data_IF_051205462090
#
_entry.id   IF_051205462090
#
_cell.length_a   1.000
_cell.length_b   1.000
_cell.length_c   1.000
_cell.angle_alpha   90.00
_cell.angle_beta   90.00
_cell.angle_gamma   90.00
#
_symmetry.space_group_name_H-M   'P 1'
#
loop_
_entity.id
_entity.type
_entity.pdbx_description
1 polymer ?
#
# COMPACT_ATOMS: atom_id res chain seq x y z
N UNK A 1 2.20 11.43 47.75
CA UNK A 1 3.48 10.64 47.57
C UNK A 1 3.13 10.05 46.09
N UNK A 2 3.80 10.14 45.08
CA UNK A 2 4.03 9.24 44.09
C UNK A 2 4.16 8.07 43.62
N UNK A 3 3.18 6.84 43.68
CA UNK A 3 3.89 5.54 44.23
C UNK A 3 3.94 5.16 42.81
N UNK A 4 5.80 4.87 42.26
CA UNK A 4 5.80 4.16 41.33
C UNK A 4 5.24 3.14 40.81
N UNK A 5 5.19 2.79 39.61
CA UNK A 5 4.09 1.85 38.90
C UNK A 5 4.17 0.55 39.50
N UNK A 6 5.65 0.05 40.00
CA UNK A 6 6.01 -1.15 40.49
C UNK A 6 5.16 -1.20 41.40
N UNK A 7 5.01 -0.26 42.67
CA UNK A 7 4.41 -0.03 43.94
C UNK A 7 3.24 -0.40 43.97
N UNK A 8 2.39 0.47 42.80
CA UNK A 8 1.38 0.73 42.45
C UNK A 8 0.96 -0.76 41.71
N UNK A 9 1.14 -1.69 41.62
CA UNK A 9 1.08 -3.10 40.61
C UNK A 9 1.18 -3.81 42.48
N UNK A 10 2.14 -3.75 42.76
CA UNK A 10 2.08 -4.43 44.45
C UNK A 10 1.37 -4.52 45.07
N UNK A 11 0.28 -3.40 44.97
CA UNK A 11 -0.93 -3.30 45.65
C UNK A 11 -1.84 -4.24 44.97
N UNK A 12 -1.84 -4.94 44.08
CA UNK A 12 -3.14 -5.37 42.83
C UNK A 12 -3.50 -4.37 41.83
N UNK A 13 -3.13 -2.70 42.27
CA UNK A 13 -3.87 -2.33 41.22
C UNK A 13 -3.91 -1.66 40.36
N UNK A 14 -4.02 -1.59 39.50
CA UNK A 14 -3.45 -0.90 37.91
C UNK A 14 -3.97 0.50 37.76
N UNK A 15 -3.12 1.35 38.03
CA UNK A 15 -3.81 2.81 37.93
C UNK A 15 -3.02 3.95 37.67
N UNK A 16 -3.02 5.33 37.90
CA UNK A 16 -2.71 6.28 37.17
C UNK A 16 -0.67 6.23 36.99
N UNK A 17 -0.52 5.49 37.68
CA UNK A 17 1.25 5.75 37.81
C UNK A 17 1.92 4.31 36.94
N UNK A 18 0.77 3.21 36.61
CA UNK A 18 0.89 1.93 35.20
C UNK A 18 0.58 2.80 34.16
N UNK A 19 -0.44 3.72 34.28
CA UNK A 19 -0.81 4.41 32.73
C UNK A 19 0.09 5.34 32.13
N UNK A 20 0.41 6.33 33.40
CA UNK A 20 1.60 7.42 32.78
C UNK A 20 3.04 6.88 32.45
N UNK A 21 3.15 5.70 32.84
CA UNK A 21 4.61 5.04 32.48
C UNK A 21 4.27 4.07 31.05
N UNK A 22 3.53 4.11 30.91
CA UNK A 22 2.96 3.09 29.52
C UNK A 22 2.93 4.63 28.20
N UNK A 23 2.44 4.97 28.61
CA UNK A 23 2.32 6.46 27.92
C UNK A 23 3.85 6.97 27.87
N UNK A 24 4.66 7.64 28.83
CA UNK A 24 5.27 7.79 28.69
C UNK A 24 6.80 6.70 27.54
N UNK A 25 6.35 6.29 27.79
CA UNK A 25 7.01 4.52 26.85
C UNK A 25 6.91 4.44 25.43
N UNK A 26 5.33 4.67 25.61
CA UNK A 26 5.24 4.49 23.63
C UNK A 26 5.90 5.91 23.28
N UNK A 27 6.04 6.69 23.91
CA UNK A 27 6.60 8.11 22.97
C UNK A 27 8.03 8.09 23.31
N UNK A 28 8.64 7.31 23.66
CA UNK A 28 10.23 6.98 24.06
C UNK A 28 10.50 5.89 22.72
N UNK A 29 9.49 4.42 22.81
CA UNK A 29 9.59 3.95 21.65
C UNK A 29 9.61 4.54 20.06
N UNK A 30 8.29 5.04 20.11
CA UNK A 30 8.62 6.18 18.76
C UNK A 30 9.49 7.06 18.42
N UNK A 31 9.93 7.85 19.34
CA UNK A 31 11.26 8.77 18.87
C UNK A 31 12.54 7.44 18.40
N UNK A 32 12.79 6.78 19.04
CA UNK A 32 13.32 5.48 18.93
C UNK A 32 13.77 4.82 17.63
N UNK A 33 12.84 4.51 16.96
CA UNK A 33 12.24 3.63 16.27
C UNK A 33 11.45 3.30 15.12
N UNK A 34 10.92 4.84 14.86
CA UNK A 34 10.79 5.62 13.50
C UNK A 34 9.14 5.06 13.04
N UNK A 35 8.54 4.03 14.13
CA UNK A 35 7.23 3.85 14.14
C UNK A 35 5.64 4.76 13.39
N UNK A 36 5.29 4.40 12.37
CA UNK A 36 3.63 5.05 11.95
C UNK A 36 2.89 5.29 13.35
N UNK A 37 2.32 6.14 13.33
CA UNK A 37 1.04 6.53 14.34
C UNK A 37 0.05 5.42 13.73
N UNK A 38 -0.54 4.53 15.12
CA UNK A 38 -1.39 3.58 14.74
C UNK A 38 -2.69 4.21 14.14
N UNK A 39 -3.99 3.38 13.79
CA UNK A 39 -5.08 3.70 12.63
C UNK A 39 -5.60 4.71 12.87
N UNK A 40 -6.48 5.81 12.11
CA UNK A 40 -6.92 6.91 12.57
C UNK A 40 -6.55 7.80 12.78
N UNK A 41 -4.77 7.90 12.98
CA UNK A 41 -4.19 8.81 13.46
C UNK A 41 -3.24 9.55 12.53
N UNK A 42 -2.97 10.45 12.02
CA UNK A 42 -2.13 11.17 11.05
C UNK A 42 -0.63 11.68 11.25
N UNK A 43 -0.47 11.52 12.93
CA UNK A 43 0.42 11.81 13.81
C UNK A 43 0.54 11.82 15.25
N UNK A 44 1.94 11.22 15.58
CA UNK A 44 1.93 10.75 17.36
C UNK A 44 1.29 11.65 18.21
N UNK A 45 0.13 11.77 18.52
CA UNK A 45 -0.14 12.41 20.08
C UNK A 45 -0.58 11.64 21.04
N UNK A 46 -0.84 12.29 22.12
CA UNK A 46 -1.33 11.39 23.37
C UNK A 46 -2.18 10.30 23.17
N UNK A 47 -3.51 10.69 22.90
CA UNK A 47 -4.78 10.02 21.86
C UNK A 47 -4.21 8.66 20.90
N UNK A 48 -3.04 8.73 20.32
CA UNK A 48 -2.50 7.39 19.36
C UNK A 48 -1.68 6.94 20.29
N UNK A 49 -1.22 7.30 21.86
CA UNK A 49 -0.21 6.50 22.56
C UNK A 49 -1.20 5.84 23.49
N UNK A 50 -2.40 6.19 23.67
CA UNK A 50 -3.50 5.68 24.43
C UNK A 50 -4.28 4.64 23.74
N UNK A 51 -4.49 4.87 22.01
CA UNK A 51 -4.79 3.82 21.15
C UNK A 51 -3.79 2.74 21.13
N UNK A 52 -2.80 3.11 21.43
CA UNK A 52 -1.90 1.59 21.23
C UNK A 52 -2.02 0.99 23.07
N UNK A 53 -1.81 1.58 23.68
CA UNK A 53 -2.07 0.84 24.86
C UNK A 53 -3.25 -0.04 25.57
N UNK A 54 -4.51 0.62 24.76
CA UNK A 54 -5.80 0.00 24.56
C UNK A 54 -6.10 -0.81 23.19
N UNK A 55 -4.97 -0.67 22.50
CA UNK A 55 -5.18 -2.14 21.44
C UNK A 55 -3.82 -3.19 22.15
N UNK A 56 -3.51 -2.96 22.56
CA UNK A 56 -2.34 -3.71 23.60
C UNK A 56 -3.32 -4.49 24.51
N UNK A 57 -4.20 -4.14 25.07
CA UNK A 57 -4.92 -4.50 26.38
C UNK A 57 -6.21 -5.70 26.02
N UNK A 58 -6.36 -4.51 24.68
CA UNK A 58 -7.57 -5.41 23.77
C UNK A 58 -7.24 -6.77 23.43
N UNK A 59 -6.15 -7.31 23.17
CA UNK A 59 -5.52 -7.96 22.12
C UNK A 59 -5.72 -9.07 22.84
N UNK A 60 -6.20 -10.84 22.51
CA UNK A 60 -6.11 -11.32 23.26
C UNK A 60 -4.95 -12.29 24.19
N UNK A 61 -5.27 -11.82 25.73
CA UNK A 61 -4.32 -11.75 26.49
C UNK A 61 -3.24 -10.70 26.91
N UNK A 62 -4.01 -9.48 26.16
CA UNK A 62 -3.17 -8.06 27.01
C UNK A 62 -3.22 -8.03 28.50
N UNK A 63 -4.27 -8.50 28.75
CA UNK A 63 -4.13 -8.00 30.37
C UNK A 63 -2.63 -8.59 31.38
N UNK A 64 -2.90 -9.61 30.83
CA UNK A 64 -1.66 -10.39 31.05
C UNK A 64 -0.44 -9.58 30.77
N UNK A 65 -0.43 -9.10 29.65
CA UNK A 65 1.16 -8.45 29.48
C UNK A 65 2.01 -8.02 31.01
N UNK A 66 0.35 -7.11 31.56
CA UNK A 66 0.95 -6.27 32.40
C UNK A 66 1.57 -7.27 33.39
N UNK A 67 0.78 -8.31 33.95
CA UNK A 67 1.06 -9.06 35.29
C UNK A 67 2.18 -9.91 34.67
N UNK A 68 2.69 -10.00 33.47
CA UNK A 68 3.91 -11.14 33.31
C UNK A 68 5.15 -9.86 33.58
N UNK A 69 4.92 -8.91 33.04
CA UNK A 69 5.89 -7.92 32.99
C UNK A 69 6.14 -7.58 34.81
N UNK A 70 5.20 -7.62 35.22
CA UNK A 70 5.40 -7.17 36.95
C UNK A 70 6.04 -8.67 37.29
N UNK A 71 5.47 -9.71 37.22
CA UNK A 71 6.37 -10.96 38.10
C UNK A 71 7.47 -11.14 37.52
N UNK A 72 7.93 -10.66 36.42
CA UNK A 72 9.48 -10.75 35.86
C UNK A 72 10.20 -9.15 36.66
N UNK A 73 9.66 -8.68 36.78
CA UNK A 73 10.38 -7.43 37.62
C UNK A 73 10.54 -7.02 38.65
N UNK A 74 11.92 -7.36 38.79
CA UNK A 74 12.50 -6.89 40.74
C UNK A 74 12.21 -5.77 40.87
N UNK A 75 12.07 -4.57 40.08
CA UNK A 75 12.24 -3.17 40.67
C UNK A 75 11.50 -2.38 39.80
N UNK A 76 11.50 -1.02 40.19
CA UNK A 76 10.67 -0.01 38.50
C UNK A 76 11.35 -0.08 37.27
N UNK A 77 12.80 -0.37 37.47
CA UNK A 77 14.09 -0.22 36.47
C UNK A 77 13.95 -1.15 35.29
N UNK A 78 13.66 -2.79 36.28
CA UNK A 78 13.48 -3.66 35.07
C UNK A 78 11.77 -3.83 34.65
N UNK A 79 10.95 -3.13 35.37
CA UNK A 79 9.32 -3.32 35.13
C UNK A 79 9.33 -2.04 33.94
N UNK A 80 10.13 -1.06 33.67
CA UNK A 80 10.39 -0.05 32.43
C UNK A 80 10.94 -0.99 31.44
N UNK A 81 12.11 -1.79 31.26
CA UNK A 81 12.71 -2.36 30.23
C UNK A 81 11.55 -3.39 29.55
N UNK A 82 11.25 -4.11 30.95
CA UNK A 82 10.29 -4.96 30.44
C UNK A 82 8.73 -4.34 29.51
N UNK A 83 8.68 -3.27 29.70
CA UNK A 83 7.11 -2.40 29.12
C UNK A 83 7.77 -1.95 27.67
N UNK A 84 8.73 -1.90 28.00
CA UNK A 84 9.42 -1.23 26.93
C UNK A 84 9.65 -1.96 25.68
N UNK A 85 10.45 -2.90 26.31
CA UNK A 85 10.67 -4.36 25.24
C UNK A 85 9.18 -5.22 24.77
N UNK A 86 8.10 -5.12 25.82
CA UNK A 86 6.23 -5.41 25.51
C UNK A 86 5.63 -4.31 24.42
N UNK A 87 6.16 -3.65 24.26
CA UNK A 87 5.49 -2.15 23.31
C UNK A 87 5.75 -2.10 22.43
N UNK A 88 7.31 -2.11 22.29
CA UNK A 88 7.96 -2.39 21.03
C UNK A 88 7.72 -3.58 20.23
N UNK A 89 7.74 -4.85 20.76
CA UNK A 89 6.92 -5.94 20.28
C UNK A 89 5.84 -5.73 19.31
N UNK A 90 5.21 -5.30 20.32
CA UNK A 90 3.63 -4.55 19.76
C UNK A 90 3.31 -4.10 18.66
N UNK A 91 4.19 -2.91 18.97
CA UNK A 91 4.52 -1.48 17.56
C UNK A 91 5.37 -2.44 16.21
N UNK A 92 5.86 -3.41 16.85
CA UNK A 92 6.43 -4.16 15.68
C UNK A 92 5.26 -4.99 15.15
N UNK A 93 4.70 -5.65 15.19
CA UNK A 93 3.57 -6.80 15.38
C UNK A 93 2.58 -5.99 14.36
N UNK A 94 2.13 -4.53 15.09
CA UNK A 94 1.24 -3.85 14.31
C UNK A 94 1.67 -3.32 12.98
N UNK A 95 3.21 -2.99 13.17
CA UNK A 95 3.97 -2.39 12.12
C UNK A 95 3.76 -3.74 10.53
N UNK A 96 3.74 -4.85 11.30
CA UNK A 96 3.73 -6.26 10.17
C UNK A 96 2.32 -6.29 10.17
N UNK A 97 1.28 -5.62 10.44
CA UNK A 97 -0.05 -5.44 9.66
C UNK A 97 -0.65 -4.72 8.52
N UNK A 98 -0.26 -3.54 8.84
CA UNK A 98 0.03 -2.77 7.89
C UNK A 98 -0.08 -3.29 6.85
N UNK A 99 -0.45 -2.91 5.33
CA UNK A 99 0.00 -2.60 4.13
C UNK A 99 1.03 -2.89 3.65
N UNK A 100 1.79 -1.96 4.61
CA UNK A 100 3.67 -1.78 4.07
C UNK A 100 3.94 -2.51 4.98
N UNK A 101 4.11 -3.24 5.74
CA UNK A 101 4.07 -4.31 6.35
C UNK A 101 4.20 -5.52 5.79
N UNK A 102 3.29 -5.87 5.09
CA UNK A 102 3.07 -6.94 4.56
C UNK A 102 3.98 -7.15 3.21
N UNK A 103 3.85 -5.99 2.50
CA UNK A 103 4.47 -5.64 1.54
C UNK A 103 5.95 -6.26 1.22
N UNK A 104 6.61 -5.03 2.53
CA UNK A 104 7.84 -5.13 2.96
C UNK A 104 7.89 -7.01 3.68
N UNK A 105 7.28 -7.83 4.07
CA UNK A 105 7.62 -9.28 4.01
C UNK A 105 7.57 -10.04 2.81
N UNK A 106 6.94 -9.75 2.15
CA UNK A 106 6.55 -10.43 0.83
C UNK A 106 8.07 -10.15 -0.16
N UNK A 107 8.52 -8.54 -0.34
CA UNK A 107 9.88 -8.67 -1.17
C UNK A 107 11.10 -9.53 -0.43
N UNK A 108 10.99 -9.38 1.12
CA UNK A 108 11.80 -9.74 1.75
C UNK A 108 12.30 -11.99 1.37
N UNK A 109 10.98 -12.34 1.59
CA UNK A 109 10.37 -13.51 0.73
C UNK A 109 10.74 -13.54 -0.17
N UNK A 110 10.62 -12.87 -1.26
CA UNK A 110 10.49 -12.93 -2.97
C UNK A 110 12.63 -12.88 -3.07
N UNK A 111 12.79 -11.84 -2.33
CA UNK A 111 14.44 -11.98 -2.57
C UNK A 111 15.20 -13.04 -1.97
N UNK A 112 14.84 -13.35 -1.06
CA UNK A 112 15.46 -14.52 -0.10
C UNK A 112 15.56 -16.11 -1.12
N UNK A 113 14.51 -15.74 -1.82
CA UNK A 113 14.43 -17.32 -2.92
C UNK A 113 15.58 -16.38 -4.39
N UNK A 114 15.87 -15.79 -4.31
CA UNK A 114 16.54 -15.71 -5.44
C UNK A 114 18.18 -15.21 -5.36
N UNK A 115 18.83 -15.98 -5.62
CA UNK A 115 20.43 -15.57 -5.59
C UNK A 115 20.98 -14.58 -6.36
N UNK A 116 20.08 -14.23 -7.01
CA UNK A 116 21.11 -12.07 -7.85
C UNK A 116 20.79 -11.18 -6.30
N UNK A 117 20.08 -11.56 -5.26
CA UNK A 117 20.05 -10.73 -4.41
C UNK A 117 20.58 -11.28 -2.83
N UNK A 118 21.29 -10.03 -2.54
CA UNK A 118 21.95 -10.41 -1.03
C UNK A 118 21.46 -9.95 0.15
N UNK A 119 20.92 -10.28 1.36
CA UNK A 119 20.69 -9.57 2.54
C UNK A 119 21.94 -9.53 3.70
N UNK A 120 22.33 -7.82 3.89
CA UNK A 120 22.94 -7.98 5.06
C UNK A 120 22.90 -8.04 5.99
N UNK A 121 23.73 -8.77 7.22
CA UNK A 121 23.83 -8.71 7.76
C UNK A 121 23.72 -7.41 9.02
N UNK A 122 22.72 -6.89 9.38
CA UNK A 122 22.59 -5.95 10.54
C UNK A 122 20.62 -5.44 10.63
N UNK A 123 21.09 -4.56 11.01
CA UNK A 123 19.67 -3.82 11.92
C UNK A 123 19.52 -2.36 11.61
N UNK A 124 18.43 -2.00 10.60
CA UNK A 124 17.77 -2.44 10.10
C UNK A 124 17.87 -3.48 8.65
N UNK A 125 17.41 -4.26 8.63
CA UNK A 125 17.53 -5.23 6.93
C UNK A 125 18.44 -4.68 5.81
N UNK A 126 18.82 -5.28 5.30
CA UNK A 126 19.56 -4.40 4.03
C UNK A 126 19.54 -5.70 3.06
N UNK A 127 19.21 -4.64 1.64
CA UNK A 127 19.22 -5.60 0.37
C UNK A 127 20.22 -5.21 -0.58
N UNK A 128 21.08 -5.96 -1.20
CA UNK A 128 21.39 -5.44 -2.14
C UNK A 128 21.87 -6.78 -3.51
N UNK A 129 22.44 -6.33 -4.78
CA UNK A 129 22.61 -7.29 -5.07
C UNK A 129 23.78 -8.30 -4.88
N UNK A 130 23.97 -9.07 -5.38
CA UNK A 130 25.03 -10.16 -5.40
C UNK A 130 26.21 -9.88 -5.71
N UNK A 131 26.25 -8.78 -6.64
CA UNK A 131 27.55 -8.50 -7.56
C UNK A 131 28.07 -7.27 -6.81
N UNK A 132 27.41 -6.46 -5.97
CA UNK A 132 27.67 -5.49 -5.47
C UNK A 132 28.91 -5.75 -4.21
N UNK A 133 29.48 -4.78 -3.88
CA UNK A 133 30.52 -4.93 -3.00
C UNK A 133 30.00 -5.50 -1.58
N UNK A 134 30.63 -6.26 -0.87
CA UNK A 134 30.19 -6.79 0.86
C UNK A 134 30.48 -5.31 1.24
N UNK A 135 29.18 -4.92 1.99
CA UNK A 135 29.52 -3.41 2.95
C UNK A 135 29.31 -2.25 2.51
N UNK A 136 29.06 -2.42 1.11
CA UNK A 136 28.48 -0.90 0.20
C UNK A 136 27.15 -0.71 0.93
N UNK A 137 26.74 0.54 1.40
CA UNK A 137 25.46 1.07 2.02
C UNK A 137 25.08 2.43 0.96
N UNK A 138 23.74 2.37 0.29
CA UNK A 138 23.43 3.41 -0.02
C UNK A 138 23.52 4.51 0.78
N UNK A 139 23.99 5.90 0.28
CA UNK A 139 23.15 6.78 1.23
C UNK A 139 22.50 8.16 0.40
N UNK A 140 22.08 7.96 -0.50
CA UNK A 140 21.58 8.60 -1.16
C UNK A 140 20.11 9.08 -1.29
N UNK A 141 18.83 10.01 -2.04
CA UNK A 141 18.25 10.35 -1.59
C UNK A 141 16.62 9.22 -1.72
N UNK A 142 16.31 9.14 -0.99
CA UNK A 142 14.89 8.38 -1.65
C UNK A 142 14.12 8.62 -2.89
N UNK A 143 14.14 9.76 -3.11
CA UNK A 143 13.23 10.40 -4.12
C UNK A 143 14.02 10.18 -5.39
N UNK A 144 15.46 9.82 -5.04
CA UNK A 144 15.96 9.38 -6.27
C UNK A 144 15.66 7.96 -6.61
N UNK A 145 15.57 6.92 -5.69
CA UNK A 145 15.05 5.84 -6.01
C UNK A 145 13.50 5.63 -6.25
N UNK A 146 12.37 6.67 -5.73
CA UNK A 146 11.18 6.80 -6.73
C UNK A 146 11.44 6.87 -7.82
N UNK A 147 12.45 7.73 -8.29
CA UNK A 147 12.30 8.37 -9.74
C UNK A 147 12.70 7.03 -10.95
N UNK A 148 13.82 6.12 -10.10
CA UNK A 148 14.56 4.85 -10.99
C UNK A 148 13.34 3.88 -10.87
N UNK A 149 12.50 3.54 -9.68
CA UNK A 149 11.27 3.13 -10.16
C UNK A 149 10.56 3.31 -11.08
N UNK A 150 9.73 4.64 -11.09
CA UNK A 150 8.87 5.64 -11.79
C UNK A 150 9.57 5.25 -13.51
N UNK A 151 10.76 5.21 -13.86
CA UNK A 151 11.79 4.77 -15.30
C UNK A 151 11.07 3.43 -15.65
N UNK A 152 11.04 2.51 -14.95
CA UNK A 152 11.02 1.06 -15.61
C UNK A 152 9.12 0.91 -16.26
N UNK A 153 9.19 0.70 -17.11
CA UNK A 153 8.04 0.67 -18.36
C UNK A 153 7.65 -0.98 -18.80
N UNK A 154 6.45 -0.95 -18.48
CA UNK A 154 5.91 -2.33 -19.12
C UNK A 154 5.56 -3.51 -18.20
N UNK A 155 5.86 -2.91 -16.75
CA UNK A 155 5.69 -3.52 -15.80
C UNK A 155 4.31 -3.19 -14.89
N UNK A 156 3.91 -4.20 -14.83
CA UNK A 156 2.23 -3.28 -13.83
C UNK A 156 1.86 -4.98 -13.09
N UNK A 157 1.39 -4.27 -12.30
CA UNK A 157 0.07 -5.15 -10.98
C UNK A 157 -0.81 -5.29 -11.39
N UNK A 158 -1.47 -6.34 -11.89
CA UNK A 158 -2.45 -6.35 -12.43
C UNK A 158 -3.53 -7.11 -11.17
N UNK A 159 -3.11 -8.34 -10.48
CA UNK A 159 -3.73 -8.51 -9.46
C UNK A 159 -2.83 -8.77 -7.93
N UNK A 160 -3.43 -8.12 -6.58
CA UNK A 160 -2.96 -8.08 -5.11
C UNK A 160 -3.45 -9.25 -4.86
N UNK A 161 -2.59 -10.15 -4.15
CA UNK A 161 -3.66 -11.27 -3.24
C UNK A 161 -3.45 -11.02 -1.87
N UNK A 162 -3.72 -11.09 -0.66
CA UNK A 162 -3.70 -10.75 0.41
C UNK A 162 -3.40 -12.67 1.19
N UNK A 163 -3.82 -13.51 0.67
CA UNK A 163 -3.05 -14.58 0.89
C UNK A 163 -2.37 -15.41 0.16
N UNK A 164 -1.64 -16.13 -0.04
CA UNK A 164 -1.28 -17.74 -0.64
C UNK A 164 0.28 -16.76 -1.26
N UNK A 165 0.99 -17.50 -2.49
CA UNK A 165 1.63 -17.78 -2.78
C UNK A 165 1.65 -16.32 -3.84
N UNK A 166 2.67 -15.48 -4.13
CA UNK A 166 3.00 -13.84 -5.15
C UNK A 166 2.29 -14.70 -6.29
N UNK A 167 1.60 -13.91 -7.16
CA UNK A 167 0.98 -14.61 -8.45
C UNK A 167 2.64 -13.88 -9.47
N UNK A 168 2.85 -15.11 -10.30
CA UNK A 168 4.11 -15.24 -11.50
C UNK A 168 4.36 -13.45 -11.27
N UNK A 169 3.38 -12.47 -11.94
CA UNK A 169 3.26 -11.08 -12.74
C UNK A 169 3.87 -10.56 -11.98
N UNK A 170 3.27 -10.49 -10.99
CA UNK A 170 3.26 -9.99 -9.55
C UNK A 170 4.63 -9.64 -8.98
N UNK A 171 4.98 -10.85 -8.85
CA UNK A 171 6.35 -11.47 -8.57
C UNK A 171 7.45 -10.71 -9.42
N UNK A 172 7.19 -10.84 -11.04
CA UNK A 172 7.73 -10.53 -11.95
C UNK A 172 8.23 -9.18 -11.97
N UNK A 173 7.36 -8.57 -11.47
CA UNK A 173 6.65 -6.84 -11.57
C UNK A 173 8.14 -6.58 -10.24
N UNK A 174 7.43 -7.16 -9.21
CA UNK A 174 8.12 -6.26 -8.25
C UNK A 174 9.74 -6.69 -7.99
N UNK A 175 10.51 -7.83 -8.76
CA UNK A 175 11.78 -7.89 -9.06
C UNK A 175 12.71 -7.49 -10.23
N UNK A 176 11.73 -7.05 -11.22
CA UNK A 176 12.34 -6.00 -11.92
C UNK A 176 12.36 -4.33 -11.70
N UNK A 177 11.26 -4.12 -10.56
CA UNK A 177 11.53 -2.75 -10.43
C UNK A 177 12.78 -2.63 -9.21
N UNK A 178 12.77 -3.82 -8.73
CA UNK A 178 13.42 -3.88 -7.32
C UNK A 178 15.06 -3.99 -8.07
N UNK A 179 15.05 -5.18 -9.06
CA UNK A 179 16.50 -4.86 -9.78
C UNK A 179 17.41 -3.50 -10.33
N UNK A 180 16.12 -2.72 -10.94
CA UNK A 180 16.25 -1.76 -11.16
C UNK A 180 16.67 -0.51 -10.68
N UNK A 181 16.22 -0.29 -9.35
CA UNK A 181 16.41 0.32 -7.95
C UNK A 181 17.57 0.13 -7.63
N UNK A 182 18.21 -1.47 -7.38
CA UNK A 182 19.38 -1.80 -6.80
C UNK A 182 20.66 -1.71 -8.07
N UNK A 183 20.40 -1.78 -9.26
CA UNK A 183 21.45 -1.52 -9.86
C UNK A 183 21.86 -0.12 -10.20
N UNK A 184 20.43 1.01 -9.75
CA UNK A 184 21.09 2.55 -9.80
C UNK A 184 21.62 2.82 -8.05
N UNK A 185 21.07 1.95 -6.82
CA UNK A 185 21.70 1.74 -5.59
C UNK A 185 23.46 1.64 -5.65
N UNK A 186 23.76 0.67 -6.20
CA UNK A 186 25.23 -0.13 -6.42
C UNK A 186 25.41 0.39 -5.27
N UNK A 187 24.79 -0.44 -3.83
CA UNK A 187 25.03 -0.26 -2.56
C UNK A 187 23.64 -0.97 -1.65
N UNK A 188 23.58 -1.52 -0.81
CA UNK A 188 23.03 -1.91 0.33
C UNK A 188 21.55 -1.15 0.84
N UNK A 189 20.33 -1.42 0.33
CA UNK A 189 19.13 -0.47 0.65
C UNK A 189 18.75 -1.05 1.49
N UNK A 190 17.84 0.18 2.69
CA UNK A 190 17.22 -0.99 3.60
C UNK A 190 15.47 -1.14 3.16
N UNK A 191 15.24 -2.15 3.89
CA UNK A 191 14.06 -3.00 3.88
C UNK A 191 13.16 -1.60 3.62
N UNK A 192 12.92 -1.22 4.70
CA UNK A 192 11.41 -0.41 4.26
C UNK A 192 11.85 0.92 3.49
N UNK A 193 12.70 1.32 2.75
CA UNK A 193 12.67 2.65 1.90
C UNK A 193 12.96 1.34 0.52
N UNK A 194 13.08 0.33 0.15
CA UNK A 194 12.67 -0.37 -0.93
C UNK A 194 11.06 -0.63 -0.93
N UNK A 195 10.23 -0.78 0.24
CA UNK A 195 9.07 -1.05 0.45
C UNK A 195 8.29 0.49 -0.18
N UNK A 196 8.97 1.95 0.53
CA UNK A 196 8.26 3.10 -0.12
C UNK A 196 8.52 3.15 -1.36
N UNK A 197 9.69 2.84 -2.08
CA UNK A 197 9.73 2.84 -3.44
C UNK A 197 8.81 2.30 -3.76
N UNK A 198 8.36 1.32 -3.78
CA UNK A 198 7.21 0.02 -4.21
C UNK A 198 5.66 0.81 -3.88
N UNK A 199 5.62 1.06 -2.70
CA UNK A 199 4.71 1.61 -2.41
C UNK A 199 4.28 3.16 -3.39
N UNK A 200 4.99 4.10 -3.80
CA UNK A 200 5.13 5.38 -4.41
C UNK A 200 5.11 4.73 -5.65
N UNK A 201 5.36 4.11 -6.55
CA UNK A 201 5.15 3.24 -7.86
C UNK A 201 3.86 2.57 -8.29
N UNK A 202 3.08 2.30 -7.12
CA UNK A 202 1.68 1.64 -7.38
C UNK A 202 0.98 1.87 -6.38
N UNK A 203 0.75 2.69 -5.62
CA UNK A 203 -0.24 3.35 -5.30
C UNK A 203 -0.87 2.68 -4.34
N UNK A 204 0.04 1.14 -3.72
CA UNK A 204 -1.11 0.46 -3.34
C UNK A 204 -1.67 0.63 -1.71
N UNK A 205 -1.04 1.90 -1.48
CA UNK A 205 -2.17 2.55 0.27
C UNK A 205 -3.28 3.35 -0.47
N UNK A 206 -3.68 3.39 -1.63
CA UNK A 206 -5.08 4.19 -2.19
C UNK A 206 -5.69 2.77 -2.17
N UNK A 207 -7.06 3.05 -1.93
CA UNK A 207 -7.36 1.14 -1.68
C UNK A 207 -7.40 0.55 -3.32
N UNK A 208 -6.83 -0.56 -3.31
CA UNK A 208 -6.61 -1.69 -4.59
C UNK A 208 -8.31 -1.97 -4.60
N UNK A 209 -8.39 -0.74 -5.71
CA UNK A 209 -9.72 -1.20 -6.94
C UNK A 209 -9.81 -2.67 -6.92
N UNK A 210 -10.24 -3.52 -6.17
CA UNK A 210 -10.39 -4.77 -7.15
C UNK A 210 -11.70 -4.89 -8.03
N UNK A 211 -11.46 -5.30 -9.35
CA UNK A 211 -12.07 -5.89 -10.25
C UNK A 211 -12.95 -6.85 -9.73
N UNK A 212 -13.93 -6.85 -9.75
CA UNK A 212 -14.89 -8.52 -9.64
C UNK A 212 -15.07 -8.97 -10.76
N UNK A 213 -14.09 -10.33 -10.96
CA UNK A 213 -14.23 -11.32 -11.69
C UNK A 213 -15.36 -12.29 -11.44
N UNK A 214 -16.14 -12.59 -12.07
CA UNK A 214 -16.88 -13.54 -11.75
C UNK A 214 -16.80 -15.01 -11.16
N UNK A 215 -17.49 -15.21 -10.27
CA UNK A 215 -17.62 -17.35 -10.46
C UNK A 215 -18.89 -17.17 -10.22
N UNK A 216 -19.63 -18.18 -10.97
CA UNK A 216 -20.43 -18.17 -11.34
C UNK A 216 -21.21 -19.36 -10.35
N UNK A 217 -22.30 -19.41 -9.89
CA UNK A 217 -22.55 -20.72 -9.61
C UNK A 217 -24.13 -20.32 -8.65
N UNK A 218 -25.11 -20.96 -10.08
CA UNK A 218 -26.27 -21.66 -10.10
C UNK A 218 -27.35 -21.01 -9.26
N UNK A 219 -28.37 -20.78 -10.78
CA UNK A 219 -29.44 -21.09 -10.22
C UNK A 219 -30.61 -20.60 -9.29
N UNK A 220 -32.09 -19.84 -10.37
CA UNK A 220 -33.42 -19.40 -10.09
C UNK A 220 -34.29 -18.86 -9.19
N UNK A 221 -34.37 -17.31 -9.91
CA UNK A 221 -35.99 -17.14 -9.43
C UNK A 221 -36.28 -15.98 -10.76
N UNK A 222 -37.27 -16.09 -11.46
CA UNK A 222 -37.77 -15.18 -12.31
C UNK A 222 -37.70 -13.61 -12.49
N UNK A 223 -38.13 -13.32 -13.58
CA UNK A 223 -39.35 -12.32 -13.38
C UNK A 223 -39.07 -11.04 -15.12
N UNK A 224 -39.64 -12.01 -16.12
CA UNK A 224 -40.56 -11.31 -17.31
C UNK A 224 -40.06 -9.94 -17.56
N UNK A 225 -39.73 -10.27 -18.95
CA UNK A 225 -40.21 -9.04 -20.23
C UNK A 225 -39.68 -7.56 -20.13
N UNK A 226 -38.85 -7.77 -21.37
CA UNK A 226 -39.38 -6.74 -22.48
C UNK A 226 -38.06 -6.49 -23.45
N UNK A 227 -38.46 -7.04 -24.83
CA UNK A 227 -37.89 -6.54 -25.98
C UNK A 227 -37.07 -5.11 -26.50
N UNK A 228 -35.97 -5.28 -26.48
CA UNK A 228 -35.27 -4.35 -27.80
C UNK A 228 -34.21 -5.13 -28.22
N UNK A 229 -34.00 -5.45 -28.96
CA UNK A 229 -33.24 -5.78 -30.45
C UNK A 229 -32.17 -5.15 -30.41
N UNK A 230 -30.89 -5.76 -29.76
CA UNK A 230 -29.38 -5.33 -29.87
C UNK A 230 -28.78 -6.64 -30.95
N UNK A 231 -28.65 -6.41 -31.80
CA UNK A 231 -27.70 -6.95 -32.72
C UNK A 231 -26.37 -7.53 -31.91
N UNK A 232 -26.01 -8.47 -31.94
CA UNK A 232 -24.65 -9.24 -31.25
C UNK A 232 -23.54 -8.02 -31.42
N UNK A 233 -22.82 -7.37 -30.70
CA UNK A 233 -22.07 -6.89 -30.91
C UNK A 233 -20.67 -7.83 -31.87
N UNK A 234 -20.69 -7.62 -33.52
CA UNK A 234 -19.28 -8.13 -33.75
C UNK A 234 -18.00 -7.46 -32.87
N UNK A 235 -17.48 -8.73 -32.48
CA UNK A 235 -16.12 -8.30 -31.67
C UNK A 235 -15.30 -8.11 -32.40
N UNK A 236 -15.23 -7.59 -33.65
CA UNK A 236 -14.34 -6.65 -34.50
C UNK A 236 -14.71 -5.59 -35.10
N UNK A 237 -15.56 -5.34 -34.69
CA UNK A 237 -16.73 -3.95 -35.09
C UNK A 237 -15.95 -2.53 -33.99
N UNK A 238 -16.39 -1.38 -34.48
CA UNK A 238 -16.54 -0.44 -34.26
C UNK A 238 -16.50 -0.18 -32.51
N UNK A 239 -17.70 -0.97 -32.40
CA UNK A 239 -18.26 -1.23 -30.80
C UNK A 239 -17.63 -2.26 -29.52
N UNK A 240 -16.49 -3.51 -30.44
CA UNK A 240 -15.69 -4.12 -29.62
C UNK A 240 -14.25 -3.37 -29.91
N UNK A 241 -13.78 -2.55 -30.34
CA UNK A 241 -13.13 -1.71 -30.34
C UNK A 241 -13.00 -0.74 -29.21
N UNK A 242 -14.45 -0.11 -29.27
CA UNK A 242 -14.73 0.61 -28.13
C UNK A 242 -14.59 0.01 -26.53
N UNK A 243 -15.40 -0.99 -26.86
CA UNK A 243 -15.41 -1.98 -25.79
C UNK A 243 -14.02 -2.18 -24.99
N UNK A 244 -13.01 -2.59 -25.46
CA UNK A 244 -11.58 -2.72 -25.39
C UNK A 244 -10.61 -1.47 -25.16
N UNK A 245 -11.09 -0.56 -25.93
CA UNK A 245 -10.39 0.72 -25.27
C UNK A 245 -11.31 1.21 -23.76
N UNK A 246 -12.24 1.03 -23.52
CA UNK A 246 -13.03 1.52 -22.31
C UNK A 246 -12.80 0.45 -21.52
N UNK A 247 -12.36 -0.46 -21.33
CA UNK A 247 -11.74 -1.58 -20.43
C UNK A 247 -10.65 -1.34 -20.16
N UNK A 248 -9.88 -0.49 -20.90
CA UNK A 248 -8.43 0.36 -20.56
C UNK A 248 -8.59 1.16 -19.83
N UNK A 249 -9.48 2.48 -20.12
CA UNK A 249 -9.66 3.49 -19.31
C UNK A 249 -9.88 3.02 -17.68
N UNK A 250 -8.94 3.60 -16.79
CA UNK A 250 -9.27 4.18 -15.16
C UNK A 250 -10.48 5.03 -15.47
N UNK A 251 -11.22 5.07 -13.91
CA UNK A 251 -12.45 5.56 -13.95
C UNK A 251 -12.29 7.21 -14.28
N UNK A 252 -11.00 7.54 -13.37
CA UNK A 252 -11.04 9.12 -13.39
C UNK A 252 -10.30 9.35 -15.15
N UNK A 253 -10.01 8.95 -15.97
CA UNK A 253 -9.96 8.90 -17.23
C UNK A 253 -11.01 8.94 -18.09
N UNK A 254 -12.10 7.77 -17.33
CA UNK A 254 -13.59 7.24 -18.00
C UNK A 254 -14.62 9.01 -17.68
N UNK A 255 -13.90 9.28 -16.32
CA UNK A 255 -14.81 10.68 -16.26
C UNK A 255 -13.93 11.85 -17.37
N UNK A 256 -12.80 12.00 -17.58
CA UNK A 256 -12.44 13.11 -18.05
C UNK A 256 -12.45 12.60 -19.49
N UNK A 257 -12.92 12.20 -20.26
CA UNK A 257 -13.76 11.01 -21.42
C UNK A 257 -14.31 12.16 -22.29
N UNK A 258 -15.29 12.82 -21.99
CA UNK A 258 -16.13 14.07 -22.08
C UNK A 258 -15.65 15.34 -22.13
N UNK A 259 -14.51 15.54 -21.33
CA UNK A 259 -13.88 16.60 -21.05
C UNK A 259 -12.29 16.66 -21.43
N UNK A 260 -12.00 15.96 -22.96
CA UNK A 260 -10.85 16.29 -23.25
C UNK A 260 -10.59 17.54 -24.39
N UNK A 261 -11.47 18.33 -24.07
CA UNK A 261 -10.45 19.39 -24.84
C UNK A 261 -10.45 20.29 -23.94
N UNK A 262 -11.22 19.87 -22.43
CA UNK A 262 -10.67 20.87 -21.51
C UNK A 262 -9.23 20.80 -20.98
N UNK A 263 -8.77 21.71 -20.10
CA UNK A 263 -7.78 21.92 -19.24
C UNK A 263 -7.25 21.03 -18.18
N UNK A 264 -5.73 21.21 -17.80
CA UNK A 264 -5.45 19.99 -16.29
C UNK A 264 -6.20 21.05 -15.32
N UNK A 265 -6.85 22.47 -15.54
CA UNK A 265 -7.20 23.20 -14.16
C UNK A 265 -8.48 22.69 -13.93
N UNK A 266 -9.49 22.67 -15.40
CA UNK A 266 -10.73 21.65 -15.40
C UNK A 266 -10.97 19.99 -14.48
N UNK A 267 -9.96 19.55 -14.75
CA UNK A 267 -9.43 17.85 -14.76
C UNK A 267 -9.29 18.37 -12.85
N UNK A 268 -8.37 19.40 -12.76
CA UNK A 268 -8.38 19.02 -11.06
C UNK A 268 -9.23 19.19 -10.58
N UNK A 269 -10.11 20.15 -10.89
CA UNK A 269 -11.81 20.17 -10.26
C UNK A 269 -12.72 19.13 -10.24
N UNK A 270 -12.96 18.48 -11.41
CA UNK A 270 -13.59 17.28 -11.74
C UNK A 270 -13.16 15.91 -10.90
N UNK A 271 -11.72 16.19 -10.69
CA UNK A 271 -10.94 15.24 -9.83
C UNK A 271 -10.75 15.01 -8.48
N UNK A 272 -11.15 16.65 -7.99
CA UNK A 272 -10.80 16.76 -6.65
C UNK A 272 -9.13 16.57 -6.17
N UNK A 273 -8.34 16.45 -7.59
CA UNK A 273 -6.82 16.34 -7.09
C UNK A 273 -5.96 17.69 -7.60
N UNK A 274 -4.38 17.66 -6.78
CA UNK A 274 -3.60 18.71 -7.38
C UNK A 274 -3.28 18.56 -8.84
N UNK A 275 -3.28 19.86 -9.21
CA UNK A 275 -3.46 20.33 -10.85
C UNK A 275 -1.91 19.45 -11.58
N UNK A 276 -1.12 19.57 -11.03
CA UNK A 276 0.22 18.41 -11.64
C UNK A 276 -0.33 17.21 -11.92
N UNK A 277 -0.88 16.85 -11.14
CA UNK A 277 -1.51 15.17 -11.08
C UNK A 277 -2.73 15.31 -11.95
N UNK A 278 -3.53 15.99 -12.26
CA UNK A 278 -4.79 16.33 -13.25
C UNK A 278 -4.01 16.72 -14.53
N UNK A 279 -3.26 17.25 -14.92
CA UNK A 279 -2.49 17.11 -15.87
C UNK A 279 -1.67 16.04 -16.61
N UNK A 280 -1.16 15.49 -15.54
CA UNK A 280 -0.36 13.77 -15.75
C UNK A 280 -1.36 12.55 -16.46
N UNK A 281 -2.93 13.00 -15.86
CA UNK A 281 -4.14 11.74 -15.79
C UNK A 281 -4.60 12.44 -17.37
N UNK A 282 -4.35 13.57 -17.78
CA UNK A 282 -5.21 14.20 -18.96
C UNK A 282 -4.11 13.35 -19.95
N UNK A 283 -3.22 13.88 -19.99
CA UNK A 283 -1.97 13.68 -20.65
C UNK A 283 -1.86 12.22 -20.69
N UNK A 284 -1.97 11.65 -20.47
CA UNK A 284 -1.85 9.98 -20.29
C UNK A 284 -3.15 9.55 -21.40
N UNK A 285 -4.48 9.82 -20.62
CA UNK A 285 -5.32 9.96 -21.24
C UNK A 285 -5.65 10.12 -23.09
N UNK A 286 -5.08 11.09 -23.17
CA UNK A 286 -4.82 11.81 -24.88
C UNK A 286 -3.74 10.99 -25.39
N UNK A 287 -3.10 10.21 -24.81
CA UNK A 287 -2.17 9.21 -25.09
C UNK A 287 -2.29 8.08 -25.40
N UNK A 288 -3.02 7.49 -24.77
CA UNK A 288 -3.96 6.51 -24.77
C UNK A 288 -5.10 6.39 -26.12
N UNK A 289 -5.45 7.05 -26.00
CA UNK A 289 -6.26 7.51 -26.90
C UNK A 289 -5.80 8.03 -28.45
N UNK A 290 -4.55 8.15 -28.51
CA UNK A 290 -4.23 8.55 -29.62
C UNK A 290 -2.98 7.26 -30.35
N UNK A 291 -2.68 6.30 -29.68
CA UNK A 291 -2.20 4.83 -29.22
C UNK A 291 -3.39 3.94 -29.79
N UNK A 292 -4.74 4.23 -29.20
CA UNK A 292 -5.83 2.97 -29.18
C UNK A 292 -6.35 3.71 -30.53
N UNK A 293 -6.68 4.52 -31.43
CA UNK A 293 -7.32 5.64 -32.61
C UNK A 293 -6.31 5.16 -33.07
N UNK A 294 -5.11 4.89 -33.55
CA UNK A 294 -4.09 4.69 -34.98
C UNK A 294 -3.74 3.35 -35.31
N UNK A 295 -5.24 2.61 -34.38
CA UNK A 295 -5.38 0.86 -35.37
C UNK A 295 -6.21 1.44 -36.45
N UNK A 296 -5.93 0.67 -37.46
CA UNK A 296 -7.19 0.74 -38.43
C UNK A 296 -8.31 0.85 -38.77
N UNK A 297 -9.16 1.61 -37.40
CA UNK A 297 -10.59 1.96 -37.23
C UNK A 297 -10.76 3.13 -37.35
N UNK A 298 -12.01 3.31 -37.73
CA UNK A 298 -12.41 4.99 -37.74
C UNK A 298 -12.58 5.73 -36.11
N UNK A 299 -11.76 6.47 -36.62
CA UNK A 299 -11.66 7.41 -34.94
C UNK A 299 -12.87 7.65 -34.48
N UNK A 300 -13.60 8.62 -35.44
CA UNK A 300 -14.81 9.32 -34.73
C UNK A 300 -15.71 8.00 -34.82
N UNK A 301 -15.96 7.66 -35.52
CA UNK A 301 -17.11 6.24 -35.10
C UNK A 301 -16.76 5.68 -33.67
N UNK A 302 -15.58 5.27 -32.94
CA UNK A 302 -15.03 4.68 -31.93
C UNK A 302 -15.24 5.57 -30.94
N UNK A 303 -14.44 7.13 -30.99
CA UNK A 303 -14.66 7.94 -30.37
C UNK A 303 -16.60 8.19 -29.81
N UNK A 304 -17.70 8.18 -30.66
CA UNK A 304 -18.97 8.13 -30.49
C UNK A 304 -19.14 7.25 -29.76
N UNK A 305 -18.97 5.81 -30.13
CA UNK A 305 -18.98 4.61 -29.59
C UNK A 305 -18.67 4.85 -27.81
N UNK A 306 -17.56 5.27 -27.52
CA UNK A 306 -17.00 5.55 -26.29
C UNK A 306 -18.09 7.02 -25.35
N UNK A 307 -17.96 7.69 -26.30
CA UNK A 307 -19.05 8.64 -25.69
C UNK A 307 -20.70 8.13 -24.99
N UNK A 308 -21.04 7.63 -25.85
CA UNK A 308 -22.30 7.27 -25.92
C UNK A 308 -22.50 5.96 -24.39
N UNK A 309 -21.08 5.40 -24.09
CA UNK A 309 -20.55 4.49 -23.12
C UNK A 309 -20.41 5.62 -21.51
N UNK A 310 -20.40 6.47 -21.68
CA UNK A 310 -20.22 7.97 -20.78
C UNK A 310 -21.53 8.08 -20.26
N UNK A 311 -22.50 7.91 -20.99
CA UNK A 311 -24.24 8.18 -20.75
C UNK A 311 -24.79 7.13 -19.96
N UNK A 312 -24.21 5.80 -19.96
CA UNK A 312 -25.08 5.15 -19.15
C UNK A 312 -24.16 5.09 -18.13
N UNK A 313 -24.38 6.09 -16.97
CA UNK A 313 -24.03 5.67 -16.12
C UNK A 313 -25.01 4.61 -14.96
N UNK A 314 -24.65 3.65 -13.90
CA UNK A 314 -25.19 2.55 -13.29
C UNK A 314 -25.78 3.40 -12.57
N UNK A 315 -27.53 3.24 -12.34
CA UNK A 315 -27.88 3.31 -10.80
C UNK A 315 -28.06 2.28 -10.19
#
# INVERSE_FOLDING_TARGET
MASGAFEELQTGEFGPATFDLLRRLVHQVRRASGFPPPEGHTVWSDDAAYDVIRAMWSQKGGQRFVTICFVQAADEASLERLFLTSIKNFLIDEAKKTPRGKLRRRIARLMSEDTAYRKSSGSPPRWALAEHAEGAVWQGDLDDLIAQAASVTGVGITRWNHSGPTPKQTAHALKTILLRVLQYAQGAVREEDLAKVLEARFDLLAPACFTALYADEGTVAELVDQHAAITAPDPTGVDGVAEDIWQRLSPNERLLLPYLDKDAHHAAQLLEIRQAHAAAVLSNLKTALRIALSADSDPQAVMTALLRRCGDAPS
#
